data_IF_141842917792
#
_entry.id   IF_141842917792
#
_cell.length_a   1.000
_cell.length_b   1.000
_cell.length_c   1.000
_cell.angle_alpha   90.00
_cell.angle_beta   90.00
_cell.angle_gamma   90.00
#
_symmetry.space_group_name_H-M   'P 1'
#
loop_
_entity.id
_entity.type
_entity.pdbx_description
1 polymer ?
#
# COMPACT_ATOMS: atom_id res chain seq x y z
N UNK A 1 -6.38 -19.10 -10.07
CA UNK A 1 -5.76 -18.88 -9.00
C UNK A 1 -4.36 -17.49 -8.65
N UNK A 2 -5.04 -16.33 -8.34
CA UNK A 2 -4.20 -15.05 -8.93
C UNK A 2 -3.42 -14.78 -7.53
N UNK A 3 -2.42 -14.43 -7.71
CA UNK A 3 -1.26 -14.37 -6.92
C UNK A 3 -1.25 -12.26 -6.20
N UNK A 4 -1.68 -12.56 -5.27
CA UNK A 4 -1.89 -11.29 -4.31
C UNK A 4 -0.01 -11.01 -3.19
N UNK A 5 0.22 -9.74 -3.44
CA UNK A 5 1.14 -9.29 -2.66
C UNK A 5 0.55 -8.03 -1.69
N UNK A 6 0.06 -7.94 -0.82
CA UNK A 6 -0.19 -7.10 0.24
C UNK A 6 0.89 -6.25 1.47
N UNK A 7 0.86 -4.75 1.10
CA UNK A 7 1.72 -4.55 2.46
C UNK A 7 0.84 -3.88 3.59
N UNK A 8 1.17 -3.75 4.55
CA UNK A 8 0.83 -3.44 5.77
C UNK A 8 -0.40 -4.49 6.04
N UNK A 9 0.13 -5.83 6.61
CA UNK A 9 -0.58 -7.36 6.55
C UNK A 9 -0.71 -7.30 8.22
N UNK A 10 -0.33 -6.57 8.96
CA UNK A 10 -0.39 -6.95 10.47
C UNK A 10 -1.44 -6.84 11.07
N UNK A 11 -2.26 -6.28 10.62
CA UNK A 11 -3.14 -5.78 11.32
C UNK A 11 -4.87 -4.95 10.12
N UNK A 12 -6.19 -5.02 10.88
CA UNK A 12 -6.85 -3.68 10.50
C UNK A 12 -7.41 -4.67 8.31
N UNK A 13 -7.05 -3.41 8.11
CA UNK A 13 -7.79 -3.60 6.46
C UNK A 13 -6.34 -4.48 5.63
N UNK A 14 -5.18 -4.74 5.87
CA UNK A 14 -4.74 -5.68 5.44
C UNK A 14 -4.85 -7.10 5.83
N UNK A 15 -4.66 -6.76 7.15
CA UNK A 15 -5.13 -8.56 7.43
C UNK A 15 -6.01 -9.44 7.07
N UNK A 16 -7.33 -8.33 6.86
CA UNK A 16 -8.50 -8.91 6.26
C UNK A 16 -8.55 -9.16 4.97
N UNK A 17 -8.05 -8.60 4.10
CA UNK A 17 -7.53 -8.74 2.61
C UNK A 17 -6.78 -10.10 2.74
N UNK A 18 -5.84 -10.11 3.44
CA UNK A 18 -5.40 -11.90 3.94
C UNK A 18 -6.11 -13.55 4.15
N UNK A 19 -7.09 -12.64 4.74
CA UNK A 19 -8.00 -13.67 5.48
C UNK A 19 -9.13 -14.04 4.43
N UNK A 20 -9.93 -12.96 3.65
CA UNK A 20 -10.93 -13.07 2.45
C UNK A 20 -9.92 -13.91 1.26
N UNK A 21 -8.87 -13.49 1.07
CA UNK A 21 -8.13 -13.66 -0.44
C UNK A 21 -7.96 -15.12 -0.09
N UNK A 22 -7.22 -15.49 1.04
CA UNK A 22 -7.07 -16.99 1.25
C UNK A 22 -8.10 -17.61 1.65
N UNK A 23 -9.26 -17.50 2.47
CA UNK A 23 -10.33 -18.38 2.06
C UNK A 23 -10.94 -18.49 0.49
N UNK A 24 -10.95 -17.79 -0.19
CA UNK A 24 -11.33 -17.45 -1.97
C UNK A 24 -10.40 -18.82 -2.45
N UNK A 25 -8.98 -19.56 -1.58
CA UNK A 25 -8.21 -20.34 -2.39
C UNK A 25 -7.34 -19.20 -3.36
N UNK A 26 -6.92 -18.28 -2.89
CA UNK A 26 -5.70 -17.03 -3.82
C UNK A 26 -4.73 -17.67 -3.18
N UNK A 27 -3.70 -17.21 -4.03
CA UNK A 27 -2.13 -17.32 -3.37
C UNK A 27 -2.04 -15.66 -2.70
N UNK A 28 -1.65 -15.72 -1.36
CA UNK A 28 -1.23 -14.19 -0.90
C UNK A 28 0.47 -14.26 0.03
N UNK A 29 0.68 -13.24 -0.42
CA UNK A 29 2.21 -12.67 0.22
C UNK A 29 1.77 -11.75 0.72
N UNK A 30 1.93 -11.63 2.50
CA UNK A 30 1.77 -11.15 3.38
C UNK A 30 2.93 -10.20 3.56
N UNK A 31 2.87 -8.55 3.56
CA UNK A 31 4.26 -8.09 3.86
C UNK A 31 4.04 -7.47 5.03
N UNK A 32 5.03 -7.32 5.75
CA UNK A 32 4.62 -6.02 7.18
C UNK A 32 6.05 -6.18 7.68
N UNK A 33 6.24 -5.20 8.58
CA UNK A 33 7.31 -5.30 9.81
C UNK A 33 7.47 -6.58 10.43
N UNK A 34 6.40 -6.69 11.01
CA UNK A 34 6.19 -7.61 12.21
C UNK A 34 5.15 -8.26 12.49
N UNK A 35 4.67 -9.48 11.81
CA UNK A 35 4.00 -10.45 11.85
C UNK A 35 2.86 -10.54 12.91
N UNK A 36 1.26 -10.42 12.91
CA UNK A 36 0.69 -10.75 14.16
C UNK A 36 0.23 -11.85 14.27
N UNK A 37 0.02 -12.47 15.45
CA UNK A 37 -0.47 -14.23 15.72
C UNK A 37 -1.07 -14.57 15.00
N UNK A 38 -2.55 -13.94 14.35
CA UNK A 38 -3.75 -14.08 13.57
C UNK A 38 -2.57 -14.08 11.93
N UNK A 39 -2.19 -13.27 11.25
CA UNK A 39 -1.62 -13.84 10.54
C UNK A 39 -0.68 -14.75 10.38
N UNK A 40 0.01 -15.02 11.29
CA UNK A 40 0.64 -16.27 11.38
C UNK A 40 -0.39 -17.53 11.19
N UNK A 41 -1.62 -17.46 11.87
CA UNK A 41 -1.87 -18.56 11.75
C UNK A 41 -2.98 -18.80 10.89
N UNK A 42 -3.17 -18.10 9.72
CA UNK A 42 -3.50 -18.19 8.76
C UNK A 42 -2.92 -18.99 7.05
N UNK A 43 -1.09 -19.00 7.91
CA UNK A 43 -1.16 -20.24 6.68
C UNK A 43 -0.42 -19.69 5.13
N UNK A 44 -0.49 -18.18 5.22
CA UNK A 44 0.12 -17.36 3.78
C UNK A 44 1.50 -17.34 3.95
N UNK A 45 1.97 -16.72 3.22
CA UNK A 45 3.39 -16.58 3.06
C UNK A 45 3.62 -15.37 3.26
N UNK A 46 4.43 -15.35 4.52
CA UNK A 46 5.21 -14.02 5.00
C UNK A 46 6.30 -13.36 4.93
N UNK A 47 6.20 -12.34 4.11
CA UNK A 47 8.06 -11.15 4.08
C UNK A 47 7.94 -10.47 5.13
N UNK A 48 8.19 -10.79 5.94
CA UNK A 48 8.42 -9.90 7.76
C UNK A 48 9.91 -9.44 7.43
N UNK A 49 9.95 -7.86 8.55
CA UNK A 49 10.55 -7.16 8.68
C UNK A 49 10.75 -6.33 7.49
N UNK A 50 10.11 -6.09 6.76
CA UNK A 50 10.18 -5.47 5.87
C UNK A 50 9.70 -3.73 6.03
N UNK A 51 10.34 -2.26 6.08
CA UNK A 51 9.97 -1.14 6.23
C UNK A 51 10.06 -0.73 4.69
N UNK A 52 8.71 -0.37 3.93
CA UNK A 52 8.13 0.32 3.05
C UNK A 52 8.74 1.66 2.85
N UNK A 53 9.14 2.23 4.14
CA UNK A 53 9.77 3.61 3.92
C UNK A 53 11.78 3.37 3.47
N UNK A 54 12.11 1.77 3.67
CA UNK A 54 13.75 2.04 3.14
C UNK A 54 14.04 1.14 2.12
N UNK A 55 14.62 2.05 1.06
CA UNK A 55 15.40 1.68 0.20
C UNK A 55 15.53 0.07 0.25
N UNK A 56 16.74 0.22 0.73
CA UNK A 56 17.19 -1.53 0.94
C UNK A 56 16.40 -1.89 1.29
N UNK A 57 15.55 -2.31 2.12
CA UNK A 57 14.78 -2.90 2.72
C UNK A 57 13.35 -3.57 1.41
N UNK A 58 13.19 -3.14 0.70
CA UNK A 58 11.92 -2.75 -0.28
C UNK A 58 12.97 -3.63 -1.72
N UNK A 59 14.29 -3.42 -1.51
CA UNK A 59 15.39 -4.02 -2.38
C UNK A 59 15.15 -5.14 -2.40
N UNK A 60 15.86 -5.61 -0.82
CA UNK A 60 15.46 -7.07 -0.28
C UNK A 60 14.42 -7.73 -0.51
N UNK A 61 13.27 -7.26 -0.32
CA UNK A 61 11.95 -7.94 -0.27
C UNK A 61 11.98 -8.15 -2.03
N UNK A 62 12.46 -7.41 -3.11
CA UNK A 62 12.39 -7.40 -4.60
C UNK A 62 13.44 -8.87 -4.85
N UNK A 63 14.75 -8.64 -4.12
CA UNK A 63 15.76 -10.19 -4.50
C UNK A 63 14.83 -11.66 -3.72
N UNK A 64 14.31 -11.38 -2.44
CA UNK A 64 13.52 -12.76 -1.63
C UNK A 64 12.58 -12.99 -2.85
N UNK A 65 11.81 -12.48 -3.76
CA UNK A 65 10.62 -12.71 -5.13
C UNK A 65 10.95 -13.00 -5.98
N UNK A 66 12.23 -12.85 -6.18
CA UNK A 66 12.85 -12.80 -7.92
C UNK A 66 12.08 -14.26 -8.24
N UNK A 67 11.30 -13.83 -9.48
CA UNK A 67 11.40 -14.91 -10.40
C UNK A 67 9.40 -15.40 -9.74
N UNK A 68 8.93 -14.50 -8.81
CA UNK A 68 7.87 -14.87 -8.62
C UNK A 68 6.61 -14.32 -9.46
N UNK A 69 5.71 -14.35 -9.91
CA UNK A 69 4.74 -13.20 -10.82
C UNK A 69 3.63 -12.81 -9.65
N UNK A 70 3.03 -11.72 -9.76
CA UNK A 70 2.60 -10.80 -8.67
C UNK A 70 1.26 -9.82 -9.81
N UNK A 71 0.20 -11.07 -9.74
CA UNK A 71 -1.39 -10.19 -10.52
C UNK A 71 -1.93 -9.34 -9.99
N UNK A 72 -1.61 -9.00 -8.66
CA UNK A 72 -2.25 -8.18 -7.85
C UNK A 72 -1.28 -7.38 -6.72
N UNK A 73 -0.74 -5.93 -6.70
CA UNK A 73 -0.58 -5.69 -5.77
C UNK A 73 -0.97 -4.74 -5.43
N UNK A 74 -1.03 -4.80 -3.74
CA UNK A 74 -2.18 -3.90 -3.28
C UNK A 74 -0.83 -3.02 -1.50
N UNK A 75 -1.31 -1.75 -2.19
CA UNK A 75 -0.27 -1.03 -1.33
C UNK A 75 -1.26 -0.50 -0.62
N UNK A 76 -0.76 -1.41 0.90
CA UNK A 76 -2.22 -0.59 2.31
C UNK A 76 -1.50 -0.43 3.25
N UNK A 77 -0.09 -0.66 3.28
CA UNK A 77 0.46 0.26 4.47
C UNK A 77 0.48 1.56 4.52
N UNK A 78 -0.70 2.32 5.35
CA UNK A 78 -0.19 3.73 6.24
C UNK A 78 -0.49 3.55 7.60
N UNK A 79 -0.50 5.43 7.86
CA UNK A 79 -0.40 5.50 9.43
C UNK A 79 -0.80 7.33 8.80
N UNK A 80 -1.97 6.85 9.91
CA UNK A 80 -2.79 8.29 10.25
C UNK A 80 -2.21 8.89 11.35
N UNK A 81 -1.96 9.94 11.81
CA UNK A 81 -1.27 10.80 12.62
C UNK A 81 -2.55 12.50 13.24
N UNK A 82 -2.88 12.77 14.03
CA UNK A 82 -3.62 13.72 14.04
C UNK A 82 -2.80 15.05 14.23
N UNK A 83 -3.40 16.03 13.40
CA UNK A 83 -2.36 17.31 13.52
C UNK A 83 -3.56 18.27 13.45
N UNK A 84 -3.98 19.48 13.93
CA UNK A 84 -4.54 20.76 14.06
C UNK A 84 -3.68 21.99 13.61
N UNK A 85 -3.74 23.07 12.78
CA UNK A 85 -3.41 24.28 12.71
C UNK A 85 -2.62 24.54 14.14
N UNK A 86 -2.72 24.63 15.42
CA UNK A 86 -2.27 25.06 16.41
C UNK A 86 -1.72 24.13 17.05
N UNK A 87 -1.32 22.70 16.43
CA UNK A 87 -0.58 21.72 16.78
C UNK A 87 -0.10 21.14 15.50
N UNK A 88 0.63 21.53 14.60
CA UNK A 88 1.48 21.21 13.78
C UNK A 88 2.80 20.66 14.29
N UNK A 89 2.94 19.30 13.79
CA UNK A 89 3.93 18.38 14.14
C UNK A 89 4.99 17.89 12.05
N UNK A 90 5.48 19.15 11.66
CA UNK A 90 6.25 19.23 10.61
C UNK A 90 6.88 17.40 10.26
N UNK A 91 7.26 17.30 11.59
CA UNK A 91 8.41 15.32 11.32
C UNK A 91 7.22 14.53 11.04
N UNK A 92 5.57 15.23 11.82
CA UNK A 92 4.61 13.98 11.57
C UNK A 92 3.91 13.93 10.04
N UNK A 93 4.15 14.94 9.31
CA UNK A 93 3.42 15.75 8.17
C UNK A 93 4.74 14.49 7.06
N UNK A 94 5.66 14.66 7.46
CA UNK A 94 6.62 13.84 6.95
C UNK A 94 6.99 12.82 6.59
N UNK A 95 6.62 11.89 7.79
CA UNK A 95 6.50 10.68 8.15
C UNK A 95 5.50 10.10 7.65
N UNK A 96 3.87 10.94 7.47
CA UNK A 96 2.95 10.17 6.80
C UNK A 96 2.84 10.36 5.48
N UNK A 97 3.69 11.65 5.35
CA UNK A 97 4.40 11.65 3.23
C UNK A 97 4.88 10.73 2.75
N UNK A 98 6.18 10.30 4.00
CA UNK A 98 6.84 9.31 3.44
C UNK A 98 6.03 8.00 3.55
N UNK A 99 5.18 7.87 4.77
CA UNK A 99 4.92 5.72 4.61
C UNK A 99 3.24 6.06 3.75
N UNK A 100 2.49 7.04 3.72
CA UNK A 100 1.34 6.82 2.81
C UNK A 100 1.63 7.38 0.99
N UNK A 101 2.36 8.02 1.11
CA UNK A 101 2.76 8.33 -0.52
C UNK A 101 4.04 8.14 -1.18
N UNK A 102 4.74 8.27 -0.35
CA UNK A 102 5.97 7.52 -1.36
C UNK A 102 6.54 6.49 -1.05
N UNK A 103 6.27 5.67 -0.14
CA UNK A 103 6.03 4.20 -0.32
C UNK A 103 5.52 3.33 -1.04
N UNK A 104 4.35 3.44 -1.54
CA UNK A 104 3.36 2.93 -2.27
C UNK A 104 4.25 3.02 -3.69
N UNK A 105 5.09 4.02 -4.27
CA UNK A 105 5.65 4.22 -5.23
C UNK A 105 6.73 3.19 -5.03
N UNK A 106 7.66 3.58 -4.44
CA UNK A 106 8.66 2.78 -3.98
C UNK A 106 8.78 1.48 -4.02
N UNK A 107 7.81 0.62 -3.53
CA UNK A 107 6.85 -0.71 -3.36
C UNK A 107 6.85 -1.37 -5.18
N UNK A 108 6.06 -0.20 -5.45
CA UNK A 108 5.48 -0.34 -7.23
C UNK A 108 6.37 -0.70 -7.87
N UNK A 109 7.81 0.40 -7.79
CA UNK A 109 8.65 0.32 -8.85
C UNK A 109 9.77 -0.77 -8.48
N UNK A 110 9.66 -0.85 -7.37
CA UNK A 110 10.75 -2.46 -6.94
C UNK A 110 10.12 -3.59 -7.65
N UNK A 111 9.08 -3.80 -7.91
CA UNK A 111 8.07 -4.99 -7.92
C UNK A 111 7.61 -5.04 -9.17
N UNK A 112 7.61 -4.29 -9.96
CA UNK A 112 6.73 -3.71 -11.51
C UNK A 112 7.63 -5.12 -12.14
N UNK A 113 8.48 -5.30 -12.29
CA UNK A 113 9.05 -6.64 -13.10
C UNK A 113 8.31 -7.69 -12.87
N UNK A 114 7.76 -7.90 -11.61
CA UNK A 114 6.90 -9.24 -11.50
C UNK A 114 5.23 -9.40 -11.56
N UNK A 115 4.76 -8.03 -12.49
CA UNK A 115 4.00 -7.82 -12.44
C UNK A 115 3.33 -7.88 -13.73
N UNK A 116 2.72 -8.90 -14.46
CA UNK A 116 2.37 -9.24 -15.95
C UNK A 116 1.54 -8.52 -16.71
N UNK A 117 1.65 -8.96 -17.89
CA UNK A 117 0.85 -8.03 -18.81
C UNK A 117 -0.40 -8.24 -18.15
N UNK A 118 -2.00 -7.88 -17.99
CA UNK A 118 -3.11 -8.00 -17.44
C UNK A 118 -2.64 -7.89 -15.93
N UNK A 119 -1.71 -7.80 -15.07
CA UNK A 119 -1.70 -7.45 -13.53
C UNK A 119 -2.52 -5.75 -13.21
N UNK A 120 -2.26 -5.50 -12.09
CA UNK A 120 -3.21 -5.01 -11.29
C UNK A 120 -2.46 -4.64 -10.10
N UNK A 121 -2.67 -2.76 -9.69
CA UNK A 121 -1.77 -2.00 -9.01
C UNK A 121 -2.92 -1.94 -8.06
N UNK A 122 -2.94 -1.34 -7.02
CA UNK A 122 -3.88 -1.06 -6.23
C UNK A 122 -3.18 -0.11 -5.02
N UNK A 123 -3.73 1.02 -5.10
CA UNK A 123 -3.37 2.07 -4.09
C UNK A 123 -4.33 2.53 -3.03
N UNK A 124 -4.12 2.09 -1.64
CA UNK A 124 -5.39 2.37 -0.87
C UNK A 124 -5.71 4.18 -0.01
N UNK A 125 -6.27 4.97 -0.61
CA UNK A 125 -6.48 5.73 -0.41
C UNK A 125 -7.28 6.06 1.00
N UNK A 126 -7.90 6.96 1.05
CA UNK A 126 -9.24 7.37 2.04
C UNK A 126 -9.55 8.65 0.97
N UNK A 127 -11.01 8.43 1.73
CA UNK A 127 -12.18 9.79 1.76
C UNK A 127 -11.41 11.39 1.66
N UNK A 128 -10.48 11.35 3.07
CA UNK A 128 -9.94 12.52 3.33
C UNK A 128 -8.84 12.66 2.54
N UNK A 129 -8.34 12.51 1.58
CA UNK A 129 -8.04 13.07 0.70
C UNK A 129 -8.48 13.39 -0.21
N UNK A 130 -9.65 13.51 -0.63
CA UNK A 130 -9.98 14.72 -1.56
C UNK A 130 -10.05 15.81 -0.87
N UNK A 131 -10.04 17.25 -2.09
CA UNK A 131 -9.93 18.24 -1.71
C UNK A 131 -11.33 18.70 -1.27
N UNK A 132 -12.40 18.40 -2.74
CA UNK A 132 -13.41 19.34 -2.43
C UNK A 132 -14.33 18.36 -1.37
N UNK A 133 -14.33 17.70 -0.67
CA UNK A 133 -15.28 16.52 0.34
C UNK A 133 -14.29 16.72 1.59
N UNK A 134 -13.35 18.08 1.91
CA UNK A 134 -12.56 18.84 3.27
C UNK A 134 -13.37 19.57 3.67
N UNK A 135 -14.16 19.41 4.65
CA UNK A 135 -15.04 20.03 4.72
C UNK A 135 -14.98 20.73 6.75
N UNK A 136 -13.87 19.51 6.82
CA UNK A 136 -13.72 19.64 8.59
C UNK A 136 -12.04 20.36 9.02
N UNK A 137 -11.10 20.07 7.79
CA UNK A 137 -9.95 20.68 8.45
C UNK A 137 -9.49 19.68 8.96
N UNK A 138 -8.03 20.10 9.36
CA UNK A 138 -7.45 19.31 10.70
C UNK A 138 -6.59 17.87 9.76
N UNK A 139 -6.22 17.26 10.35
CA UNK A 139 -4.88 16.28 9.92
C UNK A 139 -4.58 16.51 8.90
N UNK A 140 -3.65 17.69 8.77
CA UNK A 140 -2.98 17.85 7.65
C UNK A 140 -2.34 17.09 6.75
N UNK A 141 -0.83 16.45 7.67
CA UNK A 141 -0.32 15.38 7.29
C UNK A 141 -0.76 14.05 6.38
N UNK A 142 -1.72 13.32 7.18
CA UNK A 142 -2.70 12.69 6.43
C UNK A 142 -3.73 12.56 4.89
N UNK A 143 -4.31 14.40 5.47
CA UNK A 143 -5.28 14.25 4.20
C UNK A 143 -3.84 14.64 3.01
N UNK A 144 -3.07 15.63 2.77
CA UNK A 144 -1.87 15.88 1.99
C UNK A 144 -1.15 14.41 1.64
N UNK A 145 -0.96 13.33 2.09
CA UNK A 145 -0.45 12.27 2.14
C UNK A 145 -1.25 11.71 1.20
N UNK A 146 -2.59 11.22 1.52
CA UNK A 146 -3.55 10.78 0.75
C UNK A 146 -4.05 11.64 -0.47
N UNK A 147 -3.84 12.63 -0.52
CA UNK A 147 -4.39 13.31 -1.95
C UNK A 147 -2.70 13.82 -3.02
N UNK A 148 -1.88 13.23 -2.64
CA UNK A 148 -0.64 13.01 -3.08
C UNK A 148 -0.73 11.49 -3.31
N UNK A 149 -1.03 10.51 -2.91
CA UNK A 149 -1.07 8.98 -3.42
C UNK A 149 -2.06 8.82 -4.27
N UNK A 150 -2.96 9.78 -4.29
CA UNK A 150 -4.20 9.81 -5.61
C UNK A 150 -3.71 10.17 -6.82
N UNK A 151 -2.96 11.48 -6.73
CA UNK A 151 -2.35 12.48 -7.80
C UNK A 151 -0.60 10.67 -8.01
N UNK A 152 -0.52 10.54 -7.53
CA UNK A 152 1.22 9.14 -7.43
C UNK A 152 0.24 7.95 -8.35
N UNK A 153 -1.10 7.74 -8.24
CA UNK A 153 -1.44 6.51 -8.52
C UNK A 153 -2.42 6.73 -10.35
N UNK A 154 -2.89 8.32 -10.42
CA UNK A 154 -3.19 8.30 -11.70
C UNK A 154 -2.12 8.71 -12.55
N UNK A 155 -1.18 9.68 -11.89
CA UNK A 155 0.28 9.44 -13.06
C UNK A 155 0.97 7.64 -13.66
N UNK A 156 0.47 7.05 -12.18
CA UNK A 156 1.15 5.41 -12.60
C UNK A 156 -0.04 4.87 -13.76
N UNK A 157 -0.88 4.99 -13.46
CA UNK A 157 -2.03 4.34 -14.46
C UNK A 157 -1.80 4.89 -15.94
N UNK A 158 -1.63 6.20 -16.19
CA UNK A 158 -0.83 6.58 -17.41
C UNK A 158 0.21 6.25 -18.15
N UNK A 159 1.42 6.28 -17.18
CA UNK A 159 2.21 5.39 -17.47
C UNK A 159 2.81 4.55 -17.78
N UNK A 160 1.99 3.21 -16.99
CA UNK A 160 1.59 1.65 -17.38
C UNK A 160 0.61 1.38 -18.36
N UNK A 161 -0.34 2.44 -18.97
CA UNK A 161 -1.01 1.94 -20.11
C UNK A 161 -0.63 0.99 -21.35
N UNK A 162 0.63 1.47 -21.31
CA UNK A 162 1.60 0.70 -22.73
C UNK A 162 1.38 -0.85 -22.46
N UNK A 163 2.17 -1.01 -20.99
CA UNK A 163 1.89 -2.12 -20.43
C UNK A 163 0.73 -2.89 -20.06
N UNK A 164 -0.37 -2.60 -20.43
CA UNK A 164 -1.58 -3.23 -19.86
C UNK A 164 -1.92 -3.54 -18.81
N UNK A 165 -1.21 -2.88 -17.58
CA UNK A 165 -1.64 -2.56 -16.08
C UNK A 165 -2.21 -1.72 -15.41
N UNK A 166 -3.49 -2.66 -14.97
CA UNK A 166 -4.49 -1.49 -14.36
C UNK A 166 -4.30 -1.09 -13.06
N UNK A 167 -4.56 0.41 -12.62
CA UNK A 167 -4.07 1.47 -11.28
C UNK A 167 -5.37 1.74 -11.07
N UNK A 168 -5.85 1.00 -9.77
CA UNK A 168 -6.49 1.21 -8.84
C UNK A 168 -6.39 2.22 -7.76
N UNK A 169 -7.09 3.30 -7.51
CA UNK A 169 -7.48 4.02 -6.63
C UNK A 169 -8.62 3.81 -5.46
N UNK A 170 -8.38 3.17 -4.22
CA UNK A 170 -9.57 2.38 -3.87
C UNK A 170 -9.53 3.10 -2.50
N UNK A 171 -10.85 3.43 -2.08
CA UNK A 171 -10.79 4.48 -0.66
C UNK A 171 -12.10 3.10 -0.05
N UNK A 172 -11.95 2.77 0.94
CA UNK A 172 -12.31 1.43 1.75
C UNK A 172 -13.80 2.09 2.86
N UNK A 173 -13.84 2.92 2.78
CA UNK A 173 -15.04 3.64 3.13
C UNK A 173 -14.91 4.01 4.52
N UNK A 174 -15.95 4.10 5.60
CA UNK A 174 -15.90 4.16 6.81
C UNK A 174 -16.45 2.96 7.81
#
# INVERSE_FOLDING_TARGET
MATYLITGTNRGIGLEYCKQLQAKGETVIAVCRQPSQELEKLGVSIESGVDVTSDDSVAKLAQRLAGTTIDVLINNAGIIEANSLDDLDFESLERQFQVNAVSPLRVTKALLPMIPQGGKIVFMTSRMGSIEDNTSGGFYGYRMSKTALSMAGKSLAEDLKPHQIAVGILHPGM
#
